data_IF_830257049470
#
_entry.id   IF_830257049470
#
_cell.length_a   1.000
_cell.length_b   1.000
_cell.length_c   1.000
_cell.angle_alpha   90.00
_cell.angle_beta   90.00
_cell.angle_gamma   90.00
#
_symmetry.space_group_name_H-M   'P 1'
#
loop_
_entity.id
_entity.type
_entity.pdbx_description
1 polymer ?
#
# COMPACT_ATOMS: atom_id res chain seq x y z
N UNK A 1 -2.62 -31.93 11.14
CA UNK A 1 -2.17 -30.85 10.54
C UNK A 1 -1.15 -30.71 9.04
N UNK A 2 -1.47 -30.98 7.40
CA UNK A 2 -0.70 -31.51 6.60
C UNK A 2 -1.08 -30.04 6.22
N UNK A 3 0.59 -29.98 6.53
CA UNK A 3 0.67 -28.45 5.55
C UNK A 3 1.05 -28.91 4.18
N UNK A 4 0.46 -27.86 3.31
CA UNK A 4 0.72 -27.82 2.17
C UNK A 4 2.09 -27.64 1.30
N UNK A 5 2.29 -28.93 1.05
CA UNK A 5 3.67 -28.95 0.32
C UNK A 5 4.50 -27.62 -0.76
N UNK A 6 3.63 -27.18 -0.38
CA UNK A 6 4.04 -25.12 -1.27
C UNK A 6 4.94 -24.81 0.39
N UNK A 7 3.93 -24.92 1.22
CA UNK A 7 4.33 -23.90 2.97
C UNK A 7 5.76 -24.33 3.31
N UNK A 8 5.96 -26.03 2.97
CA UNK A 8 7.20 -26.65 3.49
C UNK A 8 8.41 -26.21 2.30
N UNK A 9 8.08 -26.18 0.95
CA UNK A 9 9.21 -25.26 0.02
C UNK A 9 9.65 -23.93 0.45
N UNK A 10 8.34 -23.23 0.88
CA UNK A 10 8.81 -21.87 0.96
C UNK A 10 9.90 -22.08 2.48
N UNK A 11 9.30 -22.92 3.77
CA UNK A 11 10.28 -22.71 4.96
C UNK A 11 11.84 -22.90 4.60
N UNK A 12 12.02 -24.34 3.55
CA UNK A 12 13.21 -24.85 3.17
C UNK A 12 13.70 -23.68 2.65
N UNK A 13 13.65 -22.71 1.76
CA UNK A 13 14.16 -21.69 1.09
C UNK A 13 14.51 -20.68 2.56
N UNK A 14 13.69 -19.93 2.49
CA UNK A 14 14.24 -19.19 3.96
C UNK A 14 15.18 -19.98 4.87
N UNK A 15 14.79 -21.19 5.35
CA UNK A 15 15.94 -21.79 6.19
C UNK A 15 17.30 -21.86 5.44
N UNK A 16 17.73 -22.12 4.13
CA UNK A 16 18.70 -21.82 3.52
C UNK A 16 19.36 -20.35 3.00
N UNK A 17 18.60 -19.43 3.50
CA UNK A 17 18.78 -18.20 3.36
C UNK A 17 18.95 -17.76 1.55
N UNK A 18 18.48 -18.07 1.12
CA UNK A 18 17.82 -17.11 -0.55
C UNK A 18 16.99 -16.73 -0.57
N UNK A 19 17.19 -15.74 -1.62
CA UNK A 19 16.16 -14.84 -1.79
C UNK A 19 15.16 -15.33 -2.87
N UNK A 20 13.84 -15.28 -2.89
CA UNK A 20 13.03 -15.68 -4.43
C UNK A 20 13.84 -15.04 -5.66
N UNK A 21 14.70 -13.71 -5.63
CA UNK A 21 15.41 -13.61 -6.76
C UNK A 21 16.68 -14.60 -6.99
N UNK A 22 16.81 -14.46 -5.89
CA UNK A 22 18.39 -15.65 -6.21
C UNK A 22 17.70 -16.77 -6.90
N UNK A 23 16.66 -17.31 -5.98
CA UNK A 23 16.04 -19.03 -6.38
C UNK A 23 15.95 -18.93 -8.15
N UNK A 24 14.94 -17.74 -8.78
CA UNK A 24 14.24 -17.09 -10.01
C UNK A 24 15.74 -17.64 -10.81
N UNK A 25 17.07 -16.56 -10.51
CA UNK A 25 18.07 -16.45 -11.26
C UNK A 25 18.70 -17.28 -11.72
N UNK A 26 18.92 -18.08 -10.48
CA UNK A 26 19.79 -20.12 -10.68
C UNK A 26 18.97 -21.07 -11.78
N UNK A 27 17.79 -20.36 -11.86
CA UNK A 27 17.21 -21.42 -12.47
C UNK A 27 16.38 -21.03 -13.70
N UNK A 28 16.68 -19.54 -14.17
CA UNK A 28 16.45 -19.28 -14.99
C UNK A 28 14.62 -19.22 -15.52
N UNK A 29 13.91 -18.63 -14.27
CA UNK A 29 12.43 -18.23 -14.15
C UNK A 29 12.37 -16.68 -13.54
N UNK A 30 11.38 -16.33 -13.88
CA UNK A 30 10.89 -14.99 -13.57
C UNK A 30 10.74 -15.26 -11.84
N UNK A 31 10.88 -14.04 -11.18
CA UNK A 31 10.52 -13.63 -9.74
C UNK A 31 8.98 -13.94 -9.52
N UNK A 32 8.23 -13.66 -10.21
CA UNK A 32 7.03 -13.47 -10.10
C UNK A 32 6.14 -15.01 -9.67
N UNK A 33 6.70 -15.66 -10.44
CA UNK A 33 6.58 -16.99 -11.18
C UNK A 33 6.75 -17.86 -9.81
N UNK A 34 7.99 -17.23 -8.55
CA UNK A 34 8.07 -17.82 -7.25
C UNK A 34 7.32 -17.50 -6.66
N UNK A 35 7.26 -16.27 -6.50
CA UNK A 35 6.47 -15.61 -5.95
C UNK A 35 4.44 -16.15 -5.63
N UNK A 36 3.94 -16.61 -6.56
CA UNK A 36 2.81 -16.36 -6.72
C UNK A 36 2.47 -17.83 -6.41
N UNK A 37 4.05 -19.16 -6.62
CA UNK A 37 4.17 -20.22 -5.88
C UNK A 37 4.23 -20.29 -4.53
N UNK A 38 4.91 -19.70 -4.07
CA UNK A 38 5.08 -19.53 -2.63
C UNK A 38 3.65 -19.01 -1.81
N UNK A 39 2.95 -17.92 -2.40
CA UNK A 39 1.32 -17.91 -2.30
C UNK A 39 0.58 -18.69 -2.06
N UNK A 40 0.92 -20.18 -3.05
CA UNK A 40 0.17 -21.01 -2.95
C UNK A 40 -1.24 -20.98 -4.42
N UNK A 41 -1.10 -19.28 -5.18
CA UNK A 41 -1.91 -19.06 -5.85
C UNK A 41 -1.22 -20.38 -7.35
N UNK A 42 -0.21 -20.51 -7.36
CA UNK A 42 -0.04 -21.38 -8.50
C UNK A 42 0.90 -22.83 -7.92
N UNK A 43 1.11 -23.79 -8.47
CA UNK A 43 2.21 -24.58 -7.71
C UNK A 43 3.63 -24.30 -8.31
N UNK A 44 4.35 -24.89 -7.65
CA UNK A 44 5.97 -24.16 -7.66
C UNK A 44 6.36 -25.65 -8.86
N UNK A 45 7.08 -24.82 -9.84
CA UNK A 45 7.62 -25.71 -10.94
C UNK A 45 8.49 -26.48 -10.46
N UNK A 46 8.59 -27.55 -11.54
CA UNK A 46 9.18 -29.48 -10.43
C UNK A 46 10.65 -29.25 -10.63
N UNK A 47 11.42 -27.93 -11.14
CA UNK A 47 13.02 -28.00 -11.60
C UNK A 47 13.09 -27.18 -10.39
N UNK A 48 12.59 -25.95 -9.93
CA UNK A 48 12.66 -25.00 -8.37
C UNK A 48 12.45 -26.28 -7.14
N UNK A 49 11.55 -27.18 -7.49
CA UNK A 49 11.08 -28.12 -6.18
C UNK A 49 12.52 -29.32 -6.06
N UNK A 50 13.36 -29.31 -6.91
CA UNK A 50 14.06 -30.38 -7.07
C UNK A 50 15.38 -30.28 -6.80
N UNK A 51 15.63 -28.49 -7.29
CA UNK A 51 16.76 -27.65 -6.66
C UNK A 51 16.81 -27.45 -4.91
N UNK A 52 15.71 -27.20 -4.91
CA UNK A 52 15.54 -26.69 -3.16
C UNK A 52 15.85 -28.17 -2.34
N UNK A 53 15.37 -29.38 -3.09
CA UNK A 53 15.76 -30.57 -2.22
C UNK A 53 17.24 -30.60 -2.43
N UNK A 54 18.17 -30.56 -3.58
CA UNK A 54 19.10 -31.34 -3.61
C UNK A 54 19.74 -30.11 -2.63
N UNK A 55 19.57 -29.07 -2.90
CA UNK A 55 20.17 -27.83 -2.01
C UNK A 55 20.40 -28.27 -0.47
N UNK A 56 19.19 -28.75 0.01
CA UNK A 56 18.60 -29.14 1.22
C UNK A 56 19.52 -30.21 1.68
N UNK A 57 19.66 -31.09 0.87
CA UNK A 57 20.55 -32.58 1.00
C UNK A 57 22.00 -31.80 1.13
N UNK A 58 22.49 -30.87 0.78
CA UNK A 58 24.04 -30.34 0.59
C UNK A 58 23.87 -30.18 1.82
N UNK A 59 23.30 -28.86 2.03
CA UNK A 59 23.24 -28.16 3.04
C UNK A 59 23.26 -29.46 4.71
N UNK A 60 22.51 -30.14 4.50
CA UNK A 60 22.40 -31.39 5.66
C UNK A 60 23.97 -31.95 5.89
N UNK A 61 24.73 -32.63 4.80
CA UNK A 61 26.01 -32.91 4.58
C UNK A 61 27.25 -32.23 5.23
N UNK A 62 26.92 -30.71 4.94
CA UNK A 62 28.10 -29.67 5.83
C UNK A 62 27.56 -29.54 7.25
N UNK A 63 28.61 -29.65 7.97
CA UNK A 63 28.64 -29.20 9.11
C UNK A 63 28.13 -27.58 9.34
N UNK A 64 27.33 -27.70 10.33
CA UNK A 64 26.47 -26.58 11.00
C UNK A 64 27.65 -25.76 10.97
N UNK A 65 27.68 -24.25 10.34
CA UNK A 65 28.90 -23.30 10.75
C UNK A 65 28.17 -23.04 12.31
N UNK A 66 29.47 -23.09 13.44
CA UNK A 66 29.45 -22.47 14.72
C UNK A 66 28.40 -21.21 14.35
N UNK A 67 27.43 -21.33 15.34
CA UNK A 67 26.81 -20.49 15.35
C UNK A 67 27.44 -19.37 15.84
N UNK A 68 27.77 -18.16 15.11
CA UNK A 68 28.68 -17.06 15.19
C UNK A 68 27.51 -16.27 15.84
N UNK A 69 27.64 -16.00 17.19
CA UNK A 69 26.80 -15.03 17.92
C UNK A 69 27.14 -14.10 17.71
N UNK A 70 26.26 -13.12 16.70
CA UNK A 70 26.98 -11.67 16.16
C UNK A 70 26.18 -11.26 17.83
N UNK A 71 27.47 -10.23 18.08
CA UNK A 71 27.30 -9.59 19.35
C UNK A 71 25.82 -8.27 18.35
N UNK A 72 25.26 -8.53 19.54
CA UNK A 72 23.94 -7.41 19.03
C UNK A 72 24.57 -6.16 18.88
N UNK A 73 25.34 -5.56 17.72
CA UNK A 73 24.81 -4.21 17.90
C UNK A 73 24.21 -3.57 18.36
N UNK A 74 24.75 -2.54 19.36
CA UNK A 74 23.82 -1.68 19.98
C UNK A 74 22.75 -1.25 18.58
N UNK A 75 21.55 -0.64 18.49
CA UNK A 75 21.02 -0.42 17.96
C UNK A 75 21.47 1.34 17.64
N UNK A 76 20.99 2.06 16.30
CA UNK A 76 21.40 3.47 16.96
C UNK A 76 20.56 4.35 17.04
N UNK A 77 19.41 3.53 17.84
CA UNK A 77 18.45 3.87 19.14
C UNK A 77 19.28 4.02 20.45
N UNK A 78 19.69 2.86 20.29
CA UNK A 78 20.73 2.87 21.90
C UNK A 78 21.52 3.50 21.80
N UNK A 79 22.63 4.17 20.62
CA UNK A 79 23.57 5.21 20.49
C UNK A 79 23.27 6.47 20.99
N UNK A 80 21.99 7.07 20.84
CA UNK A 80 21.22 8.57 20.85
C UNK A 80 21.48 9.09 21.92
N UNK A 81 22.23 10.12 22.93
CA UNK A 81 22.11 10.63 24.16
C UNK A 81 20.89 10.47 24.42
N UNK A 82 20.44 10.30 25.84
CA UNK A 82 19.20 9.50 26.54
C UNK A 82 18.15 10.85 26.00
N UNK A 83 17.97 11.80 25.90
CA UNK A 83 17.01 13.25 25.56
C UNK A 83 16.58 12.90 24.13
N UNK A 84 17.45 12.05 23.18
CA UNK A 84 17.32 12.01 22.04
C UNK A 84 16.66 10.44 21.20
N UNK A 85 16.66 9.48 22.71
CA UNK A 85 15.81 8.39 22.68
C UNK A 85 14.52 8.41 22.22
N UNK A 86 13.64 8.43 21.25
CA UNK A 86 12.36 8.16 21.57
C UNK A 86 12.27 6.98 21.88
N UNK A 87 11.34 7.26 23.12
CA UNK A 87 11.26 6.40 24.42
C UNK A 87 9.71 6.23 23.36
N UNK A 88 9.75 4.81 22.39
CA UNK A 88 8.71 3.98 22.88
C UNK A 88 9.14 3.19 24.50
N UNK A 89 8.54 4.27 24.79
CA UNK A 89 8.01 3.80 26.61
C UNK A 89 7.61 2.19 26.50
N UNK A 90 7.63 1.70 27.41
CA UNK A 90 7.10 0.34 27.70
C UNK A 90 5.91 0.63 27.66
N UNK A 91 4.65 0.79 26.50
CA UNK A 91 3.45 0.27 26.58
C UNK A 91 3.61 -1.25 27.21
N UNK A 92 3.42 -0.78 28.63
CA UNK A 92 2.75 -2.38 29.37
C UNK A 92 1.30 -2.68 28.79
N UNK A 93 1.33 -3.79 28.09
CA UNK A 93 -0.07 -4.24 27.25
C UNK A 93 -0.57 -4.19 28.72
N UNK A 94 -1.49 -3.13 28.70
CA UNK A 94 -2.64 -3.61 29.54
C UNK A 94 -3.80 -3.99 29.11
N UNK A 95 -3.94 -4.89 29.65
CA UNK A 95 -5.73 -5.88 29.05
C UNK A 95 -6.77 -5.10 29.38
N UNK A 96 -6.20 -3.99 28.90
CA UNK A 96 -7.52 -3.32 29.08
C UNK A 96 -8.38 -2.00 27.68
N UNK A 97 -9.22 -2.26 27.34
CA UNK A 97 -9.57 -1.33 26.41
C UNK A 97 -8.61 -0.40 25.47
N UNK A 98 -9.16 -1.02 24.20
CA UNK A 98 -8.69 -0.34 22.91
C UNK A 98 -9.69 0.91 23.02
N UNK A 99 -8.73 2.39 23.38
CA UNK A 99 -9.45 3.12 22.76
C UNK A 99 -9.34 3.63 21.32
N UNK A 100 -10.46 2.96 20.18
CA UNK A 100 -10.12 3.03 18.88
C UNK A 100 -10.31 4.97 18.98
N UNK A 101 -9.15 5.18 18.27
CA UNK A 101 -9.06 6.52 17.87
C UNK A 101 -10.20 6.50 16.77
N UNK A 102 -11.14 7.76 17.16
CA UNK A 102 -12.21 8.05 16.57
C UNK A 102 -11.43 9.12 15.86
N UNK A 103 -10.43 9.78 15.67
CA UNK A 103 -9.66 10.65 15.03
C UNK A 103 -9.40 10.83 13.55
N UNK A 104 -9.89 9.79 13.09
CA UNK A 104 -9.81 9.57 11.75
C UNK A 104 -11.90 10.31 11.76
N UNK A 105 -11.73 11.30 11.05
CA UNK A 105 -13.25 11.93 10.62
C UNK A 105 -13.62 10.63 9.78
N UNK A 106 -14.42 9.73 9.84
CA UNK A 106 -15.51 9.13 9.12
C UNK A 106 -16.14 10.59 8.37
N UNK A 107 -15.64 10.88 7.07
CA UNK A 107 -16.08 11.65 6.21
C UNK A 107 -17.77 11.23 6.27
N UNK A 108 -18.64 11.71 7.03
CA UNK A 108 -20.00 11.76 6.95
C UNK A 108 -20.49 12.09 5.59
N UNK A 109 -20.97 10.76 4.90
CA UNK A 109 -21.15 11.33 3.90
C UNK A 109 -22.45 12.29 3.68
N UNK A 110 -23.60 12.39 5.06
CA UNK A 110 -24.58 13.47 5.58
C UNK A 110 -23.61 14.70 5.59
N UNK A 111 -24.64 15.28 4.57
CA UNK A 111 -24.23 16.81 5.55
C UNK A 111 -24.18 17.47 6.87
N UNK A 112 -23.92 18.34 7.45
CA UNK A 112 -23.93 18.60 8.77
C UNK A 112 -25.10 18.72 9.44
N UNK A 113 -26.18 19.42 8.79
CA UNK A 113 -27.80 19.87 8.73
C UNK A 113 -28.62 18.09 8.88
N UNK A 114 -27.70 17.38 7.78
CA UNK A 114 -28.63 15.56 7.83
C UNK A 114 -28.51 15.25 9.14
N UNK A 115 -27.09 15.45 9.35
CA UNK A 115 -26.64 14.95 10.74
C UNK A 115 -26.97 15.24 11.81
N UNK A 116 -28.03 16.67 12.05
CA UNK A 116 -28.31 17.07 13.05
C UNK A 116 -29.75 16.68 13.11
N UNK A 117 -30.44 16.21 12.38
CA UNK A 117 -31.85 16.10 12.12
C UNK A 117 -32.10 14.98 12.62
N UNK A 118 -31.38 14.08 11.67
CA UNK A 118 -31.14 12.57 12.55
C UNK A 118 -30.58 12.06 13.80
N UNK A 119 -29.83 13.34 14.26
CA UNK A 119 -29.50 12.64 16.07
C UNK A 119 -30.70 13.62 16.41
N UNK A 120 -31.51 14.68 16.71
CA UNK A 120 -32.45 15.13 16.59
C UNK A 120 -33.94 14.44 16.64
N UNK A 121 -34.29 13.61 15.68
CA UNK A 121 -35.14 12.37 15.58
C UNK A 121 -34.41 11.19 16.48
N UNK A 122 -33.57 11.16 16.73
CA UNK A 122 -33.16 10.05 17.05
C UNK A 122 -33.17 10.34 19.12
N UNK A 123 -33.24 11.72 19.42
CA UNK A 123 -33.52 11.85 20.89
C UNK A 123 -35.23 12.26 20.96
N UNK A 124 -35.49 12.80 19.90
CA UNK A 124 -36.85 13.19 20.11
C UNK A 124 -37.80 11.35 20.36
N UNK A 125 -37.38 10.42 19.76
CA UNK A 125 -37.83 9.08 19.71
C UNK A 125 -37.44 8.55 21.62
N UNK A 126 -36.02 8.73 21.57
CA UNK A 126 -36.15 8.28 23.14
C UNK A 126 -36.48 9.32 24.13
N UNK A 127 -36.79 10.33 23.78
CA UNK A 127 -37.49 11.00 24.97
C UNK A 127 -38.84 10.71 25.33
N UNK A 128 -39.70 10.51 24.38
CA UNK A 128 -41.21 10.32 24.52
C UNK A 128 -41.72 9.16 24.79
N UNK A 129 -40.69 8.02 25.25
CA UNK A 129 -41.05 6.52 24.93
C UNK A 129 -40.06 5.43 25.81
N UNK A 130 -40.80 5.65 27.11
CA UNK A 130 -39.75 4.77 28.35
C UNK A 130 -40.32 3.40 28.10
N UNK A 131 -41.26 3.03 27.32
CA UNK A 131 -41.72 1.55 27.06
C UNK A 131 -41.83 1.19 25.60
N UNK A 132 -41.15 2.14 24.55
CA UNK A 132 -41.00 1.44 23.56
C UNK A 132 -40.37 0.06 23.03
N UNK A 133 -40.95 -0.88 23.16
CA UNK A 133 -40.51 -2.23 22.33
C UNK A 133 -40.97 -1.96 21.07
N UNK A 134 -39.86 -1.93 20.05
CA UNK A 134 -39.49 -1.87 18.95
C UNK A 134 -40.79 -3.32 18.74
N UNK A 135 -41.82 -3.05 17.58
CA UNK A 135 -42.51 -4.17 17.19
C UNK A 135 -41.17 -5.29 16.06
N UNK A 136 -41.66 -6.15 15.55
CA UNK A 136 -40.91 -6.52 14.48
C UNK A 136 -40.46 -5.85 12.92
N UNK A 137 -42.23 -5.49 12.88
CA UNK A 137 -42.22 -4.46 11.90
C UNK A 137 -41.77 -3.28 11.32
N UNK A 138 -41.50 -2.65 12.98
CA UNK A 138 -40.55 -1.49 13.25
C UNK A 138 -39.13 -1.40 12.62
N UNK A 139 -38.61 -3.03 13.31
CA UNK A 139 -37.45 -3.06 13.29
C UNK A 139 -36.72 -3.76 11.73
N UNK A 140 -37.99 -4.08 11.09
CA UNK A 140 -38.36 -4.16 9.02
C UNK A 140 -38.26 -2.99 8.70
N UNK A 141 -39.13 -1.99 9.25
CA UNK A 141 -38.42 -1.14 8.29
C UNK A 141 -37.28 -0.09 8.83
N UNK A 142 -37.16 0.01 9.86
CA UNK A 142 -35.73 0.68 9.99
C UNK A 142 -34.63 0.13 9.13
N UNK A 143 -34.35 -1.05 9.33
CA UNK A 143 -33.65 -1.80 8.19
C UNK A 143 -33.88 -1.59 6.78
N UNK A 144 -35.10 -1.54 6.31
CA UNK A 144 -35.32 -0.95 4.68
C UNK A 144 -34.67 0.28 4.34
N UNK A 145 -35.06 1.38 5.65
CA UNK A 145 -33.93 2.47 5.07
C UNK A 145 -32.61 2.40 5.02
N UNK A 146 -31.79 1.76 6.29
CA UNK A 146 -30.57 1.44 6.47
C UNK A 146 -30.23 0.94 5.08
N UNK A 147 -30.94 -0.15 4.43
CA UNK A 147 -30.81 -0.42 3.14
C UNK A 147 -30.40 0.26 2.02
N UNK A 148 -31.64 1.30 2.05
CA UNK A 148 -32.16 2.05 0.93
C UNK A 148 -30.94 3.19 1.46
N UNK A 149 -30.91 4.21 2.20
CA UNK A 149 -29.89 5.06 2.38
C UNK A 149 -28.08 4.37 2.36
N UNK A 150 -27.77 3.02 2.60
CA UNK A 150 -26.53 2.27 1.80
C UNK A 150 -26.43 1.94 0.68
N UNK A 151 -27.73 2.03 -0.25
CA UNK A 151 -27.93 2.00 -1.79
C UNK A 151 -27.70 2.89 -2.56
N UNK A 152 -28.23 4.25 -1.19
CA UNK A 152 -27.84 5.14 -2.16
C UNK A 152 -26.37 5.90 -2.20
N UNK A 153 -25.72 5.56 -0.83
CA UNK A 153 -24.20 5.89 -0.65
C UNK A 153 -23.29 5.04 -1.65
N UNK A 154 -23.76 3.84 -2.14
CA UNK A 154 -22.76 2.95 -3.24
C UNK A 154 -22.94 3.60 -4.28
N UNK A 155 -24.55 4.25 -4.53
CA UNK A 155 -25.65 4.57 -6.03
C UNK A 155 -23.83 6.08 -6.45
N UNK A 156 -24.13 7.03 -5.04
CA UNK A 156 -23.17 8.03 -5.58
C UNK A 156 -21.94 7.99 -5.66
N UNK A 157 -20.78 6.58 -4.74
CA UNK A 157 -20.02 6.31 -5.12
C UNK A 157 -19.49 5.99 -6.69
N UNK A 158 -20.32 4.87 -7.37
CA UNK A 158 -20.16 4.94 -8.29
C UNK A 158 -20.21 6.12 -9.33
N UNK A 159 -21.15 6.93 -9.28
CA UNK A 159 -21.34 8.31 -9.91
C UNK A 159 -20.25 8.74 -10.19
N UNK A 160 -19.68 9.19 -9.12
CA UNK A 160 -18.05 9.95 -8.69
C UNK A 160 -17.19 9.14 -9.56
N UNK A 161 -17.18 7.62 -9.44
CA UNK A 161 -15.79 6.88 -10.22
C UNK A 161 -16.37 6.85 -11.67
N UNK A 162 -17.86 7.21 -12.31
CA UNK A 162 -18.10 7.46 -13.41
C UNK A 162 -17.76 8.81 -14.27
N UNK A 163 -18.00 9.74 -13.31
CA UNK A 163 -16.78 11.23 -13.76
C UNK A 163 -15.72 11.07 -13.48
N UNK A 164 -14.85 10.54 -12.93
CA UNK A 164 -13.40 10.41 -12.74
C UNK A 164 -13.10 9.56 -14.04
N UNK A 165 -13.65 8.16 -14.46
CA UNK A 165 -13.53 7.22 -15.82
C UNK A 165 -13.54 8.47 -17.05
N UNK A 166 -14.92 9.09 -17.10
CA UNK A 166 -15.08 10.04 -18.37
C UNK A 166 -13.90 11.27 -18.14
N UNK A 167 -13.54 11.90 -17.06
CA UNK A 167 -12.33 12.99 -16.98
C UNK A 167 -11.20 12.14 -17.25
N UNK A 168 -11.02 11.08 -16.94
CA UNK A 168 -9.19 10.11 -17.01
C UNK A 168 -9.08 10.62 -18.66
N UNK A 169 -9.46 10.57 -19.81
CA UNK A 169 -8.25 10.51 -21.06
C UNK A 169 -7.99 12.33 -20.71
N UNK A 170 -8.95 12.95 -20.78
CA UNK A 170 -8.47 14.60 -20.39
C UNK A 170 -7.42 14.77 -19.53
N UNK A 171 -7.66 14.49 -18.88
CA UNK A 171 -6.53 14.31 -17.40
C UNK A 171 -4.94 13.95 -18.25
N UNK A 172 -5.34 12.59 -18.77
CA UNK A 172 -4.41 12.32 -19.41
C UNK A 172 -3.35 12.52 -20.27
N UNK A 173 -4.41 13.52 -21.71
CA UNK A 173 -3.68 14.62 -22.50
C UNK A 173 -3.60 15.63 -21.84
N UNK A 174 -3.69 16.42 -20.62
CA UNK A 174 -3.21 17.60 -20.19
C UNK A 174 -1.69 17.06 -19.07
N UNK A 175 -1.71 16.03 -18.98
CA UNK A 175 -0.16 15.19 -18.46
C UNK A 175 1.16 15.25 -19.49
N UNK A 176 0.45 14.58 -20.96
CA UNK A 176 1.17 14.36 -21.82
C UNK A 176 1.61 16.47 -22.16
N UNK A 177 0.87 17.01 -22.21
CA UNK A 177 1.08 18.42 -22.75
C UNK A 177 2.39 18.87 -21.86
N UNK A 178 2.17 18.76 -20.30
CA UNK A 178 3.29 19.18 -19.31
C UNK A 178 4.52 18.59 -19.57
N UNK A 179 4.22 17.07 -19.90
CA UNK A 179 5.70 16.42 -20.32
C UNK A 179 6.27 16.91 -21.83
N UNK A 180 5.81 17.03 -22.54
CA UNK A 180 6.39 17.88 -23.42
C UNK A 180 7.02 19.17 -23.23
N UNK A 181 6.34 19.85 -22.87
CA UNK A 181 7.31 21.09 -22.45
C UNK A 181 8.13 21.30 -21.45
N UNK A 182 8.02 20.18 -20.50
CA UNK A 182 9.44 19.63 -19.73
C UNK A 182 10.32 19.88 -20.61
N UNK A 183 9.91 18.70 -21.39
CA UNK A 183 10.98 18.05 -22.48
C UNK A 183 11.70 19.06 -23.18
N UNK A 184 10.82 20.43 -23.63
CA UNK A 184 11.27 21.76 -24.23
C UNK A 184 12.38 22.29 -23.82
N UNK A 185 11.78 22.31 -22.58
CA UNK A 185 12.39 23.29 -21.43
C UNK A 185 14.10 22.92 -21.15
N UNK A 186 14.26 21.25 -20.93
CA UNK A 186 15.25 20.67 -20.75
C UNK A 186 15.99 21.16 -21.65
N UNK A 187 15.92 20.80 -23.37
CA UNK A 187 16.82 21.20 -24.15
C UNK A 187 17.04 22.52 -24.35
N UNK A 188 16.57 23.39 -24.20
CA UNK A 188 16.86 24.72 -24.44
C UNK A 188 17.75 25.03 -22.67
N UNK A 189 17.10 24.94 -21.67
CA UNK A 189 18.61 24.79 -20.34
C UNK A 189 20.02 24.14 -20.61
N UNK A 190 19.75 22.93 -21.02
CA UNK A 190 20.67 21.98 -21.09
C UNK A 190 21.72 23.18 -22.41
N UNK A 191 21.12 23.83 -23.76
CA UNK A 191 21.91 24.37 -24.71
C UNK A 191 22.31 26.09 -23.40
N UNK A 192 21.71 26.72 -23.09
CA UNK A 192 22.17 27.41 -22.29
C UNK A 192 23.25 27.36 -21.33
N UNK A 193 23.44 26.12 -21.04
CA UNK A 193 24.12 25.78 -19.85
C UNK A 193 25.41 25.69 -20.71
N UNK A 194 25.37 24.87 -22.08
CA UNK A 194 26.52 25.33 -22.72
C UNK A 194 27.28 26.49 -23.42
N UNK A 195 26.16 27.57 -23.78
CA UNK A 195 26.85 28.80 -24.23
C UNK A 195 27.06 29.72 -23.13
N UNK A 196 26.86 29.70 -21.97
CA UNK A 196 27.19 30.89 -20.50
C UNK A 196 27.78 29.82 -19.66
N UNK A 197 28.84 29.94 -19.81
CA UNK A 197 29.80 29.20 -18.74
C UNK A 197 29.49 29.68 -17.24
N UNK A 198 29.53 30.98 -16.98
CA UNK A 198 29.35 31.82 -16.00
C UNK A 198 28.11 31.41 -15.07
N UNK A 199 26.93 30.84 -16.14
CA UNK A 199 25.92 30.87 -15.60
C UNK A 199 25.33 28.81 -15.14
N UNK A 200 26.35 28.19 -15.42
CA UNK A 200 26.54 26.51 -15.34
C UNK A 200 25.62 26.26 -14.33
N UNK A 201 25.89 27.17 -13.19
CA UNK A 201 25.68 26.36 -11.64
C UNK A 201 24.24 26.50 -11.56
N UNK A 202 23.58 27.69 -11.78
CA UNK A 202 22.22 28.12 -11.64
C UNK A 202 21.55 27.34 -13.11
N UNK A 203 21.99 27.02 -13.92
CA UNK A 203 20.94 26.04 -15.08
C UNK A 203 20.88 24.86 -14.65
N UNK A 204 22.20 24.47 -13.96
CA UNK A 204 22.31 22.57 -13.10
C UNK A 204 21.41 22.61 -12.31
N UNK A 205 21.50 23.17 -11.54
CA UNK A 205 20.15 23.51 -10.60
C UNK A 205 18.70 23.30 -11.05
N UNK A 206 18.00 24.55 -12.00
CA UNK A 206 16.84 23.96 -12.96
C UNK A 206 16.82 23.06 -13.32
N UNK A 207 17.77 22.44 -14.08
CA UNK A 207 17.64 21.19 -15.00
C UNK A 207 17.31 19.86 -14.23
N UNK A 208 17.85 20.02 -12.51
CA UNK A 208 17.81 18.87 -11.94
C UNK A 208 16.35 18.61 -11.75
N UNK A 209 15.55 20.38 -11.15
CA UNK A 209 13.92 20.43 -10.71
C UNK A 209 13.60 19.76 -12.33
N UNK A 210 13.83 20.63 -13.19
CA UNK A 210 13.09 20.08 -14.13
C UNK A 210 12.67 18.48 -14.96
N UNK A 211 13.69 17.43 -14.51
CA UNK A 211 13.85 16.30 -14.29
C UNK A 211 13.25 15.57 -13.61
N UNK A 212 13.18 15.98 -12.06
CA UNK A 212 12.27 15.38 -11.10
C UNK A 212 10.87 15.69 -11.66
N UNK A 213 10.31 16.89 -11.82
CA UNK A 213 9.35 17.48 -12.38
C UNK A 213 8.76 16.48 -13.42
N UNK A 214 9.65 16.36 -14.61
CA UNK A 214 9.50 15.09 -15.74
C UNK A 214 9.21 13.69 -15.00
N UNK A 215 10.25 13.10 -14.27
CA UNK A 215 10.12 11.68 -13.52
C UNK A 215 8.65 11.30 -12.88
N UNK A 216 8.04 12.98 -12.46
CA UNK A 216 6.66 12.59 -11.67
C UNK A 216 5.62 12.60 -12.52
N UNK A 217 5.66 13.23 -13.84
CA UNK A 217 4.92 13.30 -14.75
C UNK A 217 4.60 12.12 -15.70
N UNK A 218 5.81 11.23 -15.56
CA UNK A 218 5.68 10.23 -16.38
C UNK A 218 5.36 8.76 -15.48
N UNK A 219 5.49 8.64 -13.99
CA UNK A 219 4.87 8.47 -13.35
C UNK A 219 2.92 8.55 -12.90
N UNK A 220 3.20 9.85 -13.38
CA UNK A 220 1.24 9.93 -13.62
C UNK A 220 0.61 9.45 -14.58
N UNK A 221 1.90 9.38 -15.73
CA UNK A 221 1.19 8.88 -16.94
C UNK A 221 0.70 7.51 -17.08
N UNK A 222 1.61 6.71 -16.45
CA UNK A 222 1.96 5.15 -15.96
C UNK A 222 0.98 4.72 -15.48
N UNK A 223 0.13 5.48 -14.62
CA UNK A 223 -1.29 4.96 -14.05
C UNK A 223 -2.17 5.24 -14.80
N UNK A 224 -2.23 5.62 -16.12
CA UNK A 224 -3.18 5.83 -17.30
C UNK A 224 -3.01 4.72 -18.05
N UNK A 225 -1.85 4.17 -18.28
CA UNK A 225 -1.30 3.55 -19.38
C UNK A 225 -1.34 2.05 -18.55
N UNK A 226 -0.80 1.77 -17.31
CA UNK A 226 -1.21 0.58 -16.59
C UNK A 226 -2.78 -0.56 -17.29
N UNK A 227 -2.63 -1.32 -17.56
CA UNK A 227 -3.78 -1.65 -18.01
C UNK A 227 -4.41 -2.22 -16.41
N UNK A 228 -6.22 -2.26 -16.71
CA UNK A 228 -6.75 -2.58 -15.35
C UNK A 228 -6.35 -4.34 -15.28
N UNK A 229 -5.80 -4.62 -14.25
CA UNK A 229 -5.47 -5.55 -14.00
C UNK A 229 -6.99 -6.50 -13.38
N UNK A 230 -7.04 -7.18 -14.53
CA UNK A 230 -8.11 -8.12 -14.56
C UNK A 230 -8.39 -9.44 -13.32
#
# INVERSE_FOLDING_TARGET
MKTSTTQALTMIRVDLGISQQQLADSLGLPRSRISMAELGIRPLPQIARDYLHDLLQIARRLPKPASISRKRRPSVATQRPAYNRIAFSRRKAAPGKGHIDTSMPYQSVFSKEESRETAQRLKDRFSYDRSYCPTSADACHELLISLEQKRAVIQCQLDVLELDKAAAPQRAVAVKAKLIERKIKLKSYRQLCRENPALRKRYRSKIARLYLQKIQAEEEMEKFNRPAMT
#
